data_IF_867865448522
#
_entry.id   IF_867865448522
#
_cell.length_a   1.000
_cell.length_b   1.000
_cell.length_c   1.000
_cell.angle_alpha   90.00
_cell.angle_beta   90.00
_cell.angle_gamma   90.00
#
_symmetry.space_group_name_H-M   'P 1'
#
loop_
_entity.id
_entity.type
_entity.pdbx_description
1 polymer ?
#
# COMPACT_ATOMS: atom_id res chain seq x y z
N UNK A 1 18.84 -9.59 -19.64
CA UNK A 1 17.68 -8.68 -18.46
C UNK A 1 18.40 -6.96 -19.77
N UNK A 2 17.56 -6.98 -20.53
CA UNK A 2 17.98 -5.61 -21.35
C UNK A 2 17.92 -4.49 -20.40
N UNK A 3 18.59 -3.61 -21.08
CA UNK A 3 19.58 -2.88 -20.61
C UNK A 3 18.75 -1.35 -20.88
N UNK A 4 18.15 -0.67 -19.76
CA UNK A 4 17.14 0.85 -20.20
C UNK A 4 18.24 1.88 -20.05
N UNK A 5 19.00 1.68 -18.75
CA UNK A 5 19.99 2.56 -18.54
C UNK A 5 20.97 3.13 -19.88
N UNK A 6 21.44 2.61 -20.97
CA UNK A 6 21.87 2.69 -21.72
C UNK A 6 21.03 3.90 -23.15
N UNK A 7 19.61 3.83 -22.92
CA UNK A 7 18.92 4.57 -23.67
C UNK A 7 19.24 6.07 -24.12
N UNK A 8 19.51 6.74 -25.45
CA UNK A 8 19.87 8.39 -25.05
C UNK A 8 18.31 9.26 -25.77
N UNK A 9 17.35 8.71 -25.93
CA UNK A 9 16.19 9.28 -26.18
C UNK A 9 15.08 8.35 -25.64
N UNK A 10 13.64 9.52 -25.74
CA UNK A 10 12.31 8.48 -24.61
C UNK A 10 12.05 7.34 -25.97
N UNK A 11 12.04 7.50 -26.77
CA UNK A 11 11.64 6.78 -27.78
C UNK A 11 12.23 5.34 -27.60
N UNK A 12 13.89 5.19 -27.66
CA UNK A 12 14.10 4.07 -27.70
C UNK A 12 14.50 3.64 -26.16
N UNK A 13 13.96 4.10 -25.21
CA UNK A 13 13.66 3.93 -23.82
C UNK A 13 12.45 3.19 -24.11
N UNK A 14 11.00 3.54 -24.53
CA UNK A 14 9.87 2.87 -24.53
C UNK A 14 9.68 1.38 -25.43
N UNK A 15 10.91 1.65 -26.50
CA UNK A 15 11.36 0.52 -27.18
C UNK A 15 11.46 -0.80 -26.78
N UNK A 16 12.49 -0.46 -25.97
CA UNK A 16 13.23 -1.35 -24.99
C UNK A 16 12.54 -1.55 -23.71
N UNK A 17 11.88 -0.84 -23.16
CA UNK A 17 10.70 -1.17 -22.21
C UNK A 17 10.12 -2.43 -23.11
N UNK A 18 9.26 -2.36 -24.03
CA UNK A 18 8.45 -2.64 -24.53
C UNK A 18 9.07 -4.68 -24.91
N UNK A 19 10.09 -4.27 -25.56
CA UNK A 19 11.30 -5.71 -25.92
C UNK A 19 11.32 -6.42 -24.47
N UNK A 20 11.22 -5.88 -23.43
CA UNK A 20 12.11 -6.57 -22.00
C UNK A 20 10.38 -6.60 -21.51
N UNK A 21 8.97 -6.51 -21.82
CA UNK A 21 8.21 -6.80 -21.09
C UNK A 21 7.58 -8.23 -22.25
N UNK A 22 7.85 -8.22 -23.52
CA UNK A 22 7.19 -9.20 -24.21
C UNK A 22 8.76 -9.99 -23.81
N UNK A 23 9.56 -9.84 -23.94
CA UNK A 23 10.71 -11.24 -23.21
C UNK A 23 10.51 -11.36 -22.10
N UNK A 24 10.22 -11.02 -20.78
CA UNK A 24 10.20 -11.73 -19.68
C UNK A 24 8.72 -11.77 -19.03
N UNK A 25 8.04 -11.40 -20.03
CA UNK A 25 6.82 -11.60 -19.76
C UNK A 25 5.15 -12.40 -20.86
N UNK A 26 6.07 -11.74 -21.57
CA UNK A 26 5.16 -12.75 -22.97
C UNK A 26 3.68 -12.72 -23.07
N UNK A 27 3.18 -11.21 -22.58
CA UNK A 27 2.07 -10.94 -22.59
C UNK A 27 1.27 -11.31 -23.69
N UNK A 28 -0.10 -11.49 -24.25
CA UNK A 28 -0.93 -11.53 -25.87
C UNK A 28 -0.49 -10.00 -25.93
N UNK A 29 -1.03 -8.99 -25.41
CA UNK A 29 -1.25 -7.15 -25.24
C UNK A 29 -0.43 -7.01 -24.43
N UNK A 30 -0.22 -5.39 -24.87
CA UNK A 30 0.82 -4.85 -23.89
C UNK A 30 0.99 -3.67 -24.75
N UNK A 31 0.92 -2.07 -23.57
CA UNK A 31 1.42 -1.18 -24.11
C UNK A 31 2.03 0.13 -22.86
N UNK A 32 2.27 0.91 -23.18
CA UNK A 32 2.89 2.46 -22.01
C UNK A 32 2.87 3.56 -22.27
N UNK A 33 1.80 4.01 -21.49
CA UNK A 33 1.69 5.31 -21.36
C UNK A 33 2.57 6.25 -21.18
N UNK A 34 2.70 7.18 -20.80
CA UNK A 34 3.32 8.24 -20.58
C UNK A 34 3.26 9.85 -21.42
N UNK A 35 2.57 10.82 -20.64
CA UNK A 35 2.60 12.00 -21.11
C UNK A 35 1.14 12.49 -22.07
N UNK A 36 0.69 13.55 -22.13
CA UNK A 36 -0.59 13.98 -22.85
C UNK A 36 -0.83 14.53 -24.42
N UNK A 37 -1.74 13.98 -24.79
CA UNK A 37 -1.78 14.84 -26.31
C UNK A 37 -2.30 16.27 -26.37
N UNK A 38 -2.65 16.70 -27.39
CA UNK A 38 -2.74 18.19 -26.90
C UNK A 38 -4.36 18.51 -26.42
N UNK A 39 -4.96 17.56 -26.18
CA UNK A 39 -6.54 17.26 -25.84
C UNK A 39 -6.27 16.70 -24.40
N UNK A 40 -5.24 16.28 -23.47
CA UNK A 40 -5.31 16.54 -22.63
C UNK A 40 -5.32 14.96 -22.29
N UNK A 41 -5.69 13.99 -22.86
CA UNK A 41 -5.81 12.59 -23.23
C UNK A 41 -4.70 12.56 -22.49
N UNK A 42 -4.13 10.76 -22.39
CA UNK A 42 -3.11 10.30 -22.38
C UNK A 42 -2.34 9.58 -23.81
N UNK A 43 -1.16 9.62 -24.05
CA UNK A 43 0.21 9.06 -25.62
C UNK A 43 -0.23 7.65 -24.79
N UNK A 44 -0.25 6.94 -26.22
CA UNK A 44 0.11 5.80 -26.13
C UNK A 44 1.84 5.75 -26.49
N UNK A 45 3.02 5.25 -26.29
CA UNK A 45 4.28 5.48 -26.52
C UNK A 45 4.56 4.82 -27.23
N UNK A 46 4.55 3.32 -26.52
CA UNK A 46 4.87 1.89 -27.13
C UNK A 46 3.72 0.59 -26.66
N UNK A 47 2.95 -0.10 -28.10
CA UNK A 47 1.76 -0.85 -27.82
C UNK A 47 2.45 -2.14 -28.65
N UNK A 48 1.49 -3.13 -27.90
CA UNK A 48 1.62 -4.77 -29.03
C UNK A 48 0.21 -5.05 -28.49
N UNK A 49 0.58 -5.73 -30.20
CA UNK A 49 -1.43 -7.18 -29.94
C UNK A 49 -2.28 -6.09 -29.83
N UNK A 50 -1.81 -4.45 -30.03
CA UNK A 50 -3.27 -3.49 -29.66
C UNK A 50 -3.09 -2.38 -31.37
N UNK A 51 -3.75 -1.35 -31.56
CA UNK A 51 -3.32 -0.45 -32.23
C UNK A 51 -3.55 0.79 -31.27
N UNK A 52 -2.47 1.26 -30.95
CA UNK A 52 -1.56 2.18 -30.23
C UNK A 52 -2.34 3.05 -29.72
N UNK A 53 -2.65 3.82 -31.03
CA UNK A 53 -3.89 5.15 -31.07
C UNK A 53 -5.13 5.08 -30.73
N UNK A 54 -5.37 4.10 -30.67
CA UNK A 54 -7.06 3.49 -30.16
C UNK A 54 -7.17 2.74 -28.93
N UNK A 55 -6.33 2.29 -28.30
CA UNK A 55 -6.38 1.77 -26.63
C UNK A 55 -7.13 2.27 -26.00
N UNK A 56 -7.01 3.22 -25.67
CA UNK A 56 -8.19 4.63 -25.29
C UNK A 56 -9.47 4.45 -25.23
N UNK A 57 -10.15 4.24 -26.69
CA UNK A 57 -10.96 4.46 -27.03
C UNK A 57 -11.85 3.27 -27.70
N UNK A 58 -11.05 2.20 -28.38
CA UNK A 58 -11.35 1.41 -29.00
C UNK A 58 -12.53 0.21 -28.10
N UNK A 59 -12.62 0.22 -26.85
CA UNK A 59 -13.27 -0.95 -25.82
C UNK A 59 -12.49 -2.23 -25.88
N UNK A 60 -11.09 -2.42 -26.58
CA UNK A 60 -10.34 -3.66 -27.02
C UNK A 60 -9.90 -4.02 -25.73
N UNK A 61 -9.54 -3.38 -24.85
CA UNK A 61 -8.59 -3.81 -23.54
C UNK A 61 -10.14 -2.89 -22.27
N UNK A 62 -9.79 -4.01 -20.98
CA UNK A 62 -11.25 -3.46 -19.96
C UNK A 62 -10.18 -2.37 -19.47
N UNK A 63 -11.17 -1.04 -19.44
CA UNK A 63 -10.86 0.04 -19.13
C UNK A 63 -10.36 0.23 -17.64
N UNK A 64 -11.35 -0.53 -16.95
CA UNK A 64 -11.46 -0.47 -15.48
C UNK A 64 -9.93 -1.10 -14.39
N UNK A 65 -9.42 -1.96 -14.48
CA UNK A 65 -8.39 -2.12 -14.21
C UNK A 65 -7.26 -0.68 -14.22
N UNK A 66 -7.36 -0.43 -15.78
CA UNK A 66 -6.52 1.00 -16.08
C UNK A 66 -7.01 2.20 -15.59
N UNK A 67 -8.26 2.47 -15.19
CA UNK A 67 -8.66 3.65 -14.22
C UNK A 67 -8.40 3.67 -13.21
N UNK A 68 -8.39 2.33 -12.31
CA UNK A 68 -8.06 1.96 -10.83
C UNK A 68 -6.28 2.80 -10.61
N UNK A 69 -5.50 1.80 -11.43
CA UNK A 69 -4.42 2.46 -11.51
C UNK A 69 -3.55 3.92 -12.02
N UNK A 70 -4.84 4.56 -13.35
CA UNK A 70 -4.73 6.17 -13.19
C UNK A 70 -4.97 6.78 -12.50
N UNK A 71 -5.76 6.51 -11.42
CA UNK A 71 -6.60 7.37 -10.43
C UNK A 71 -5.79 6.80 -9.01
N UNK A 72 -5.58 6.10 -8.67
CA UNK A 72 -5.01 5.37 -7.31
C UNK A 72 -3.48 5.88 -7.40
N UNK A 73 -2.83 5.18 -8.52
CA UNK A 73 -1.55 4.81 -8.84
C UNK A 73 -1.29 3.10 -7.83
N UNK A 74 -2.27 2.60 -7.64
CA UNK A 74 -1.88 1.16 -6.95
C UNK A 74 -2.08 0.23 -7.69
N UNK A 75 -0.95 -0.78 -8.10
CA UNK A 75 -1.00 -1.90 -8.99
C UNK A 75 -2.21 -2.49 -9.37
N UNK A 76 -2.46 -3.22 -10.17
CA UNK A 76 -3.51 -4.35 -10.75
C UNK A 76 -3.37 -5.70 -10.90
N UNK A 77 -3.10 -6.63 -10.26
CA UNK A 77 -2.71 -8.18 -10.88
C UNK A 77 -3.88 -8.90 -11.15
N UNK A 78 -4.42 -9.61 -12.07
CA UNK A 78 -5.41 -10.42 -11.86
C UNK A 78 -5.09 -11.61 -12.91
N UNK A 79 -5.27 -12.41 -11.58
CA UNK A 79 -4.96 -14.07 -11.89
C UNK A 79 -6.11 -14.72 -12.82
N UNK A 80 -7.52 -14.00 -12.40
CA UNK A 80 -8.52 -14.25 -13.92
C UNK A 80 -9.44 -12.97 -13.34
N UNK A 81 -9.71 -12.04 -14.62
CA UNK A 81 -10.41 -10.90 -14.55
C UNK A 81 -11.88 -11.39 -14.27
N UNK A 82 -12.34 -12.57 -14.81
CA UNK A 82 -13.75 -13.07 -14.99
C UNK A 82 -13.81 -13.80 -13.69
N UNK A 83 -13.01 -14.32 -12.53
CA UNK A 83 -13.68 -15.00 -11.54
C UNK A 83 -13.03 -13.89 -10.33
N UNK A 84 -12.49 -12.91 -10.52
CA UNK A 84 -12.00 -11.84 -9.48
C UNK A 84 -13.50 -11.23 -8.75
N UNK A 85 -13.41 -11.52 -7.39
CA UNK A 85 -14.69 -10.41 -7.38
C UNK A 85 -14.75 -9.16 -7.00
N UNK A 86 -14.00 -8.30 -7.69
CA UNK A 86 -14.22 -7.00 -7.75
C UNK A 86 -14.52 -6.84 -9.19
N UNK A 87 -13.88 -7.64 -10.31
CA UNK A 87 -13.90 -7.65 -11.47
C UNK A 87 -14.88 -8.16 -12.30
N UNK A 88 -15.04 -9.56 -12.48
CA UNK A 88 -15.94 -10.22 -12.79
C UNK A 88 -17.19 -9.68 -13.61
N UNK A 89 -17.84 -9.03 -12.65
CA UNK A 89 -19.32 -8.61 -12.57
C UNK A 89 -19.40 -7.65 -13.90
N UNK A 90 -18.36 -6.95 -13.91
CA UNK A 90 -17.97 -5.52 -15.08
C UNK A 90 -18.13 -5.94 -16.19
N UNK A 91 -19.01 -5.51 -17.35
CA UNK A 91 -18.98 -5.12 -18.67
C UNK A 91 -18.01 -5.57 -19.49
N UNK A 92 -17.15 -4.37 -19.25
CA UNK A 92 -15.91 -4.27 -20.17
C UNK A 92 -14.88 -5.23 -19.44
N UNK A 93 -14.84 -6.33 -18.68
CA UNK A 93 -14.16 -7.70 -18.38
C UNK A 93 -14.66 -8.32 -19.63
N UNK A 94 -16.12 -8.86 -19.38
CA UNK A 94 -17.03 -9.30 -20.31
C UNK A 94 -16.66 -8.93 -22.00
N UNK A 95 -16.40 -8.13 -21.65
CA UNK A 95 -16.09 -7.32 -23.54
C UNK A 95 -14.83 -7.43 -23.97
N UNK A 96 -14.05 -7.14 -23.49
CA UNK A 96 -12.71 -7.09 -23.79
C UNK A 96 -12.02 -8.77 -23.87
N UNK A 97 -12.55 -9.62 -23.05
CA UNK A 97 -12.22 -10.91 -23.01
C UNK A 97 -11.13 -11.11 -22.44
N UNK A 98 -10.69 -10.63 -21.43
CA UNK A 98 -9.17 -10.66 -20.73
C UNK A 98 -9.39 -11.95 -19.41
N UNK A 99 -8.44 -12.22 -19.60
CA UNK A 99 -8.31 -13.33 -18.18
C UNK A 99 -7.67 -13.14 -17.69
N UNK A 100 -5.85 -12.68 -17.72
CA UNK A 100 -4.66 -12.39 -16.92
C UNK A 100 -4.81 -10.71 -17.38
N UNK A 101 -4.55 -9.76 -16.04
CA UNK A 101 -4.27 -8.31 -16.37
C UNK A 101 -2.97 -8.42 -15.49
N UNK A 102 -2.16 -7.29 -15.60
CA UNK A 102 -1.02 -6.88 -14.78
C UNK A 102 -1.35 -5.55 -15.25
N UNK A 103 -0.98 -4.29 -14.18
CA UNK A 103 -1.32 -3.03 -14.79
C UNK A 103 0.00 -2.38 -13.65
N UNK A 104 0.36 -1.64 -13.91
CA UNK A 104 1.69 -0.94 -12.80
C UNK A 104 1.98 0.77 -13.46
N UNK A 105 1.85 1.75 -12.50
CA UNK A 105 1.84 2.82 -12.80
C UNK A 105 3.10 3.18 -12.43
N UNK A 106 3.68 4.28 -12.93
CA UNK A 106 4.61 5.19 -12.07
C UNK A 106 4.21 6.60 -11.54
N UNK A 107 4.67 7.17 -10.89
CA UNK A 107 4.55 8.77 -10.10
C UNK A 107 5.59 9.35 -10.64
N UNK A 108 5.02 11.15 -11.03
CA UNK A 108 6.23 11.79 -11.03
C UNK A 108 6.65 12.70 -9.42
N UNK A 109 7.36 13.87 -9.57
CA UNK A 109 7.62 14.17 -8.29
C UNK A 109 6.12 14.59 -7.25
N UNK A 110 5.16 15.04 -7.85
CA UNK A 110 4.41 15.63 -7.28
C UNK A 110 3.37 14.34 -7.12
N UNK A 111 3.99 12.97 -6.73
CA UNK A 111 3.17 12.01 -7.04
C UNK A 111 2.08 11.63 -7.56
N UNK A 112 1.44 12.54 -8.33
CA UNK A 112 0.86 12.19 -9.67
C UNK A 112 0.80 10.96 -10.40
N UNK A 113 0.32 10.42 -10.63
CA UNK A 113 0.09 9.16 -12.03
C UNK A 113 1.16 9.86 -12.97
N UNK A 114 2.34 9.42 -13.48
CA UNK A 114 2.73 10.22 -15.16
C UNK A 114 3.06 9.21 -15.98
N UNK A 115 3.27 8.33 -15.91
CA UNK A 115 2.81 7.08 -16.42
C UNK A 115 2.01 5.61 -16.22
N UNK A 116 2.38 4.73 -17.26
CA UNK A 116 2.12 3.26 -16.79
C UNK A 116 2.21 1.71 -18.06
N UNK A 117 2.71 0.52 -17.10
CA UNK A 117 2.18 -0.10 -17.98
C UNK A 117 1.03 -1.45 -17.75
N UNK A 118 0.91 -1.85 -19.21
CA UNK A 118 -0.50 -2.40 -18.87
C UNK A 118 0.00 -3.71 -19.42
N UNK A 119 -0.15 -4.86 -19.02
CA UNK A 119 -0.31 -6.04 -19.76
C UNK A 119 -1.30 -7.17 -20.02
N UNK A 120 -1.98 -7.57 -21.11
CA UNK A 120 -2.87 -8.59 -20.46
C UNK A 120 -2.62 -10.00 -21.89
N UNK A 121 -3.89 -10.84 -21.11
CA UNK A 121 -3.50 -12.32 -22.00
C UNK A 121 -5.46 -12.80 -21.77
N UNK A 122 -6.22 -12.83 -22.66
CA UNK A 122 -7.39 -13.42 -23.27
C UNK A 122 -7.63 -14.69 -22.84
N UNK A 123 -6.35 -15.36 -23.20
CA UNK A 123 -6.23 -16.76 -23.37
C UNK A 123 -5.83 -17.84 -22.25
N UNK A 124 -4.77 -16.96 -21.67
CA UNK A 124 -4.32 -17.60 -20.81
C UNK A 124 -4.43 -17.21 -18.71
N UNK A 125 -5.10 -18.17 -18.55
CA UNK A 125 -5.17 -17.78 -16.79
C UNK A 125 -3.58 -17.85 -16.23
N UNK A 126 -3.73 -16.93 -15.03
CA UNK A 126 -2.81 -16.72 -14.50
C UNK A 126 -1.27 -16.40 -15.42
N UNK A 127 -1.43 -16.01 -16.39
CA UNK A 127 -0.39 -15.65 -17.25
C UNK A 127 0.89 -14.74 -16.18
N UNK A 128 0.06 -13.74 -15.34
CA UNK A 128 1.17 -13.00 -14.50
C UNK A 128 0.82 -13.67 -13.02
N UNK A 129 1.77 -13.81 -12.17
CA UNK A 129 1.96 -14.07 -10.97
C UNK A 129 2.96 -13.25 -10.07
N UNK A 130 3.04 -13.07 -8.83
CA UNK A 130 3.35 -11.80 -7.88
C UNK A 130 4.73 -11.83 -8.21
N UNK A 131 5.36 -12.78 -8.71
CA UNK A 131 6.80 -12.73 -9.34
C UNK A 131 6.99 -11.60 -10.53
N UNK A 132 6.01 -11.84 -11.66
CA UNK A 132 5.58 -10.59 -12.80
C UNK A 132 5.10 -9.10 -12.48
N UNK A 133 4.75 -9.35 -10.81
CA UNK A 133 4.56 -7.34 -10.57
C UNK A 133 5.44 -6.97 -10.06
N UNK A 134 6.42 -7.56 -8.69
CA UNK A 134 7.23 -7.42 -8.44
C UNK A 134 8.70 -6.82 -9.63
N UNK A 135 8.50 -7.58 -11.09
CA UNK A 135 9.22 -7.40 -11.99
C UNK A 135 8.71 -6.00 -12.70
N UNK A 136 7.09 -6.01 -12.74
CA UNK A 136 6.57 -4.80 -13.47
C UNK A 136 7.03 -3.44 -13.15
N UNK A 137 6.76 -3.59 -11.24
CA UNK A 137 6.60 -2.43 -10.60
C UNK A 137 8.89 -1.96 -10.81
N UNK A 138 9.59 -3.16 -10.95
CA UNK A 138 11.13 -2.69 -10.95
C UNK A 138 11.53 -2.32 -12.33
N UNK A 139 10.52 -2.31 -13.48
CA UNK A 139 10.37 -2.04 -14.75
C UNK A 139 10.07 -0.77 -14.87
N UNK A 140 9.04 -0.11 -14.26
CA UNK A 140 8.43 1.19 -13.93
C UNK A 140 9.61 2.06 -13.25
N UNK A 141 9.70 1.66 -12.16
CA UNK A 141 10.87 2.53 -11.62
C UNK A 141 12.32 2.98 -12.21
N UNK A 142 12.17 2.08 -13.30
CA UNK A 142 13.46 1.59 -14.08
C UNK A 142 13.13 2.80 -15.17
N UNK A 143 12.56 2.52 -15.95
CA UNK A 143 11.59 3.66 -16.96
C UNK A 143 12.02 5.12 -16.31
N UNK A 144 10.86 5.51 -15.05
CA UNK A 144 11.01 6.65 -14.77
C UNK A 144 12.42 7.35 -13.94
N UNK A 145 13.12 6.65 -13.63
CA UNK A 145 14.37 7.19 -13.74
C UNK A 145 15.59 7.53 -14.92
N UNK A 146 15.10 6.71 -16.04
CA UNK A 146 15.39 6.89 -16.98
C UNK A 146 15.27 8.19 -17.91
N UNK A 147 13.65 8.45 -17.56
CA UNK A 147 13.24 9.61 -17.80
C UNK A 147 13.40 11.36 -17.30
N UNK A 148 14.07 10.66 -15.70
CA UNK A 148 14.34 11.54 -15.00
C UNK A 148 15.72 12.06 -15.84
N UNK A 149 17.13 10.96 -15.97
CA UNK A 149 18.17 11.59 -17.23
C UNK A 149 18.10 11.86 -18.17
N UNK A 150 16.71 11.62 -18.78
CA UNK A 150 17.05 12.27 -20.12
C UNK A 150 16.00 13.13 -19.98
N UNK A 151 15.40 14.06 -19.32
CA UNK A 151 15.23 15.42 -19.20
C UNK A 151 16.28 16.44 -18.62
N UNK A 152 17.34 15.48 -18.36
CA UNK A 152 18.10 16.42 -17.81
C UNK A 152 18.47 16.86 -16.16
N UNK A 153 17.04 15.87 -15.95
CA UNK A 153 16.53 16.52 -14.71
C UNK A 153 17.66 14.99 -12.87
N UNK A 154 18.22 16.11 -12.43
CA UNK A 154 19.21 14.99 -11.77
C UNK A 154 18.65 13.79 -11.08
N UNK A 155 18.94 12.55 -11.42
CA UNK A 155 18.07 11.41 -11.00
C UNK A 155 17.36 11.73 -9.47
N UNK A 156 16.38 11.26 -9.13
CA UNK A 156 15.89 11.66 -8.16
C UNK A 156 16.66 10.64 -7.65
N UNK A 157 17.05 11.50 -5.99
CA UNK A 157 18.12 10.06 -4.86
C UNK A 157 17.09 9.35 -4.70
N UNK A 158 17.14 7.79 -4.66
CA UNK A 158 16.53 6.89 -4.33
C UNK A 158 15.07 7.06 -3.43
N UNK A 159 13.67 6.95 -4.13
CA UNK A 159 12.62 7.60 -3.79
C UNK A 159 12.54 7.71 -2.14
N UNK A 160 12.65 9.56 -1.58
CA UNK A 160 11.81 9.53 -0.21
C UNK A 160 10.69 9.69 -0.60
N UNK A 161 10.06 8.24 0.28
CA UNK A 161 8.96 8.42 0.52
C UNK A 161 8.24 8.98 2.22
N UNK A 162 8.08 10.14 1.48
CA UNK A 162 7.29 10.71 2.72
C UNK A 162 5.87 10.16 2.67
N UNK A 163 5.25 10.67 3.72
CA UNK A 163 3.90 10.15 3.74
C UNK A 163 2.92 11.25 2.57
N UNK A 164 1.97 10.84 2.53
CA UNK A 164 0.54 11.56 1.91
C UNK A 164 0.70 12.62 3.02
N UNK A 165 0.94 13.72 2.97
CA UNK A 165 0.94 14.85 4.12
C UNK A 165 -0.67 14.95 4.45
N UNK A 166 -1.02 14.39 5.95
CA UNK A 166 -1.43 14.36 6.83
C UNK A 166 -1.31 13.74 8.13
N UNK A 167 -0.27 14.71 8.43
CA UNK A 167 -0.29 14.74 9.91
C UNK A 167 1.36 13.75 10.37
N UNK A 168 2.34 14.62 10.06
CA UNK A 168 3.71 14.36 10.93
C UNK A 168 3.35 15.69 12.09
N UNK A 169 3.14 14.40 13.52
CA UNK A 169 3.28 15.26 14.62
C UNK A 169 4.28 14.32 15.28
N UNK A 170 5.29 14.46 15.48
CA UNK A 170 6.01 13.98 16.35
C UNK A 170 5.59 14.46 18.23
N UNK A 171 5.02 13.80 19.24
CA UNK A 171 4.81 14.47 20.79
C UNK A 171 5.87 14.78 20.43
N UNK A 172 6.36 15.97 21.30
CA UNK A 172 7.59 16.57 21.27
C UNK A 172 8.19 16.34 22.17
N UNK A 173 9.33 16.03 22.21
CA UNK A 173 10.64 15.75 23.52
C UNK A 173 10.12 15.78 24.60
N UNK A 174 10.60 15.05 25.30
CA UNK A 174 11.39 15.24 26.51
C UNK A 174 13.09 15.09 25.83
N UNK A 175 13.73 15.95 26.16
CA UNK A 175 14.82 16.05 25.93
C UNK A 175 15.67 16.18 27.21
N UNK A 176 16.21 15.11 27.78
CA UNK A 176 17.01 14.88 28.63
C UNK A 176 18.52 14.35 28.13
N UNK A 177 19.15 14.58 27.93
CA UNK A 177 20.59 13.56 27.57
C UNK A 177 20.72 12.90 26.65
N UNK A 178 21.80 13.87 25.68
CA UNK A 178 23.06 12.84 24.76
C UNK A 178 22.85 13.27 23.54
N UNK A 179 23.81 13.74 22.59
CA UNK A 179 23.75 13.57 21.60
C UNK A 179 24.82 12.42 21.46
N UNK A 180 24.16 11.71 20.72
CA UNK A 180 25.19 10.01 19.88
C UNK A 180 24.26 9.66 18.93
N UNK A 181 25.06 9.20 17.95
CA UNK A 181 25.18 8.61 16.28
C UNK A 181 23.81 7.61 16.21
N UNK A 182 23.34 7.71 15.41
CA UNK A 182 22.09 7.35 14.49
C UNK A 182 22.36 5.33 15.59
N UNK A 183 22.05 5.17 16.31
CA UNK A 183 22.52 3.64 16.30
C UNK A 183 21.93 2.47 15.28
N UNK A 184 22.91 1.69 14.69
CA UNK A 184 22.86 0.60 14.09
C UNK A 184 21.57 -0.04 13.39
N UNK A 185 20.46 -0.03 15.10
CA UNK A 185 18.97 -0.82 14.31
C UNK A 185 18.24 0.14 13.74
N UNK A 186 18.33 1.26 14.06
CA UNK A 186 17.18 2.27 13.97
C UNK A 186 17.73 2.35 12.52
N UNK A 187 18.73 2.92 11.82
CA UNK A 187 19.26 3.18 10.64
C UNK A 187 18.78 1.78 9.74
N UNK A 188 19.42 0.17 9.81
CA UNK A 188 18.68 -0.71 9.63
C UNK A 188 17.06 -0.26 9.14
N UNK A 189 16.04 -0.58 10.62
CA UNK A 189 14.76 -0.51 10.72
C UNK A 189 14.31 0.57 9.40
N UNK A 190 14.86 1.62 9.42
CA UNK A 190 13.89 2.87 8.39
C UNK A 190 14.72 2.49 6.69
N UNK A 191 15.67 1.70 6.82
CA UNK A 191 15.79 1.09 5.32
C UNK A 191 14.78 -0.06 5.15
N UNK A 192 14.37 -0.88 5.91
CA UNK A 192 13.64 -1.81 5.77
C UNK A 192 12.22 -1.24 5.13
N UNK A 193 11.82 -0.23 6.21
CA UNK A 193 10.73 0.34 5.79
C UNK A 193 10.53 0.69 4.69
N UNK A 194 11.71 1.92 4.22
CA UNK A 194 11.64 1.99 2.45
C UNK A 194 11.23 1.30 1.50
N UNK A 195 12.47 -0.43 1.91
CA UNK A 195 12.43 -1.04 0.93
C UNK A 195 10.62 -1.75 1.02
N UNK A 196 10.34 -1.76 1.91
CA UNK A 196 8.80 -2.54 1.77
C UNK A 196 7.94 -1.56 1.23
N UNK A 197 8.12 0.02 1.46
CA UNK A 197 6.88 1.19 0.41
C UNK A 197 7.52 0.58 -0.83
N UNK A 198 8.78 0.63 -1.43
CA UNK A 198 9.09 -0.09 -3.01
C UNK A 198 9.10 -1.34 -3.26
N UNK A 199 8.23 -2.14 -2.42
CA UNK A 199 7.44 -3.10 -2.99
C UNK A 199 8.91 -4.40 -3.04
N UNK A 200 10.09 -4.00 -2.54
CA UNK A 200 11.11 -4.74 -1.68
C UNK A 200 10.99 -5.70 -0.61
N UNK A 201 9.76 -6.26 -0.52
CA UNK A 201 9.44 -7.07 0.72
C UNK A 201 11.26 -8.26 1.29
N UNK A 202 11.27 -8.93 0.61
CA UNK A 202 12.40 -9.94 0.52
C UNK A 202 13.70 -8.91 1.03
N UNK A 203 14.01 -7.71 1.31
CA UNK A 203 15.19 -6.75 1.07
C UNK A 203 15.21 -6.51 2.32
N UNK A 204 13.34 -6.21 2.36
CA UNK A 204 13.18 -5.35 3.71
C UNK A 204 12.81 -6.02 4.91
N UNK A 205 12.91 -7.02 4.75
CA UNK A 205 13.11 -8.75 6.01
C UNK A 205 14.25 -8.95 5.98
N UNK A 206 15.17 -8.69 5.33
CA UNK A 206 16.22 -9.05 5.42
C UNK A 206 17.04 -7.81 6.32
N UNK A 207 16.98 -6.56 6.35
CA UNK A 207 17.40 -5.41 7.02
C UNK A 207 16.23 -5.21 8.43
N UNK A 208 15.29 -5.52 8.16
CA UNK A 208 14.66 -5.68 9.64
C UNK A 208 14.74 -6.58 10.57
N UNK A 209 15.60 -7.85 9.86
CA UNK A 209 16.62 -8.97 10.60
C UNK A 209 17.83 -8.71 11.57
N UNK A 210 18.90 -8.24 10.32
CA UNK A 210 19.66 -6.87 10.80
C UNK A 210 19.72 -6.15 11.99
N UNK A 211 18.07 -5.18 11.75
CA UNK A 211 17.51 -3.99 12.68
C UNK A 211 17.66 -4.74 14.18
N UNK A 212 16.61 -5.93 14.12
CA UNK A 212 16.79 -6.87 15.72
C UNK A 212 17.50 -7.14 16.06
N UNK A 213 18.92 -7.82 15.31
CA UNK A 213 19.92 -8.18 16.13
C UNK A 213 20.64 -7.08 16.56
N UNK A 214 20.94 -6.19 15.74
CA UNK A 214 21.29 -4.99 16.54
C UNK A 214 20.84 -4.13 17.74
N UNK A 215 19.32 -4.63 17.70
CA UNK A 215 18.45 -3.93 18.77
C UNK A 215 18.40 -4.54 19.89
N UNK A 216 18.99 -6.02 20.18
CA UNK A 216 18.94 -6.97 21.10
C UNK A 216 20.47 -6.93 21.49
N UNK A 217 21.67 -6.63 20.90
CA UNK A 217 22.40 -6.02 21.37
C UNK A 217 22.17 -4.79 22.77
N UNK A 218 21.34 -3.60 22.02
CA UNK A 218 21.30 -2.78 23.11
C UNK A 218 20.61 -3.10 24.43
N UNK A 219 19.84 -4.26 24.58
CA UNK A 219 19.48 -4.98 26.09
C UNK A 219 18.37 -5.63 25.50
N UNK A 220 17.99 -6.72 26.29
CA UNK A 220 16.64 -7.22 26.21
C UNK A 220 15.31 -6.47 26.56
N UNK A 221 14.28 -7.24 26.31
CA UNK A 221 13.28 -6.48 26.22
C UNK A 221 13.11 -4.54 25.98
N UNK A 222 14.65 -4.65 25.02
CA UNK A 222 14.55 -2.63 24.59
C UNK A 222 13.14 -1.99 23.65
N UNK A 223 12.72 -1.24 24.14
CA UNK A 223 12.55 -0.11 23.36
C UNK A 223 12.79 -0.61 21.74
N UNK A 224 14.02 -0.62 21.53
CA UNK A 224 14.07 -0.62 19.86
C UNK A 224 13.94 -1.74 19.64
N UNK A 225 13.98 -3.17 20.36
CA UNK A 225 13.65 -4.50 20.02
C UNK A 225 11.91 -4.49 19.79
N UNK A 226 11.21 -3.87 20.49
CA UNK A 226 9.60 -3.57 20.10
C UNK A 226 9.21 -2.84 19.39
N UNK A 227 9.98 -1.97 18.73
CA UNK A 227 9.64 -1.20 17.51
C UNK A 227 9.87 -2.05 16.03
N UNK A 228 11.40 -2.51 16.63
CA UNK A 228 11.88 -3.50 15.08
C UNK A 228 10.46 -4.87 15.16
N UNK A 229 10.45 -5.31 16.29
CA UNK A 229 9.02 -6.38 15.64
C UNK A 229 8.23 -5.74 15.44
N UNK A 230 7.65 -4.84 15.94
CA UNK A 230 6.38 -4.44 14.98
C UNK A 230 6.23 -3.93 13.67
N UNK A 231 7.59 -3.23 12.63
CA UNK A 231 8.32 -3.00 11.74
C UNK A 231 8.49 -4.44 11.19
N UNK A 232 8.40 -5.53 11.57
CA UNK A 232 8.38 -7.00 11.31
C UNK A 232 7.09 -7.33 10.66
N UNK A 233 6.32 -6.61 11.55
CA UNK A 233 4.83 -7.23 11.57
C UNK A 233 4.45 -7.04 10.18
N UNK A 234 4.56 -5.59 9.89
CA UNK A 234 4.23 -5.50 8.67
C UNK A 234 4.23 -6.23 7.37
N UNK A 235 6.18 -6.34 7.00
CA UNK A 235 6.41 -7.25 6.01
C UNK A 235 5.57 -8.66 6.32
N UNK A 236 5.21 -9.60 7.55
CA UNK A 236 5.03 -10.56 7.44
C UNK A 236 3.90 -10.79 7.40
N UNK A 237 2.62 -9.45 7.14
CA UNK A 237 1.76 -8.91 6.83
C UNK A 237 1.47 -9.15 5.52
N UNK A 238 2.29 -8.31 4.61
CA UNK A 238 2.62 -8.18 2.93
C UNK A 238 2.78 -9.67 2.57
N UNK A 239 3.67 -10.73 3.22
CA UNK A 239 4.01 -12.20 2.67
C UNK A 239 2.86 -12.83 2.89
N UNK A 240 1.72 -12.36 3.77
CA UNK A 240 0.64 -13.37 4.49
C UNK A 240 1.37 -14.79 5.31
N UNK A 241 1.85 -14.07 5.96
CA UNK A 241 2.91 -14.85 7.02
C UNK A 241 2.31 -14.54 8.58
N UNK A 242 0.80 -14.77 8.91
CA UNK A 242 -0.16 -14.67 9.72
C UNK A 242 0.26 -14.87 10.84
N UNK A 243 1.07 -15.57 11.35
CA UNK A 243 1.45 -16.48 12.20
C UNK A 243 2.75 -15.88 13.00
N UNK A 244 3.35 -15.60 12.10
CA UNK A 244 4.90 -15.31 12.41
C UNK A 244 4.49 -13.23 12.82
N UNK A 245 3.30 -12.84 12.12
CA UNK A 245 3.02 -11.36 12.65
C UNK A 245 2.51 -11.44 14.17
N UNK A 246 1.73 -12.32 14.44
CA UNK A 246 0.85 -12.56 15.41
C UNK A 246 2.40 -12.66 16.18
N UNK A 247 3.01 -13.57 16.33
CA UNK A 247 4.03 -14.06 17.48
C UNK A 247 4.91 -12.17 17.76
N UNK A 248 5.22 -11.64 16.50
CA UNK A 248 6.28 -10.62 16.67
C UNK A 248 5.47 -9.26 17.48
N UNK A 249 4.21 -9.46 17.21
CA UNK A 249 3.12 -8.25 17.43
C UNK A 249 3.25 -8.63 19.10
N UNK A 250 2.48 -9.79 19.45
CA UNK A 250 2.04 -10.20 20.76
C UNK A 250 3.51 -9.68 21.84
N UNK A 251 4.43 -10.10 21.08
CA UNK A 251 6.28 -9.89 21.86
C UNK A 251 6.36 -8.33 21.59
N UNK A 252 6.06 -7.35 20.50
CA UNK A 252 6.33 -6.09 21.05
C UNK A 252 5.36 -5.61 21.84
N UNK A 253 3.97 -6.23 21.81
CA UNK A 253 3.22 -5.66 23.01
C UNK A 253 3.04 -5.66 24.23
N UNK A 254 4.21 -7.02 24.41
CA UNK A 254 4.80 -7.25 26.19
C UNK A 254 5.99 -6.26 26.59
N UNK A 255 6.73 -6.54 25.70
CA UNK A 255 7.64 -4.95 25.73
C UNK A 255 7.23 -3.97 25.74
N UNK A 256 6.35 -3.42 25.40
CA UNK A 256 5.78 -1.67 25.30
C UNK A 256 4.71 -1.92 26.71
N UNK A 257 4.03 -3.12 26.88
CA UNK A 257 3.43 -2.64 28.09
C UNK A 257 4.57 -2.56 29.90
N UNK A 258 5.33 -3.55 29.37
CA UNK A 258 6.38 -3.45 30.65
C UNK A 258 7.07 -1.87 30.58
N UNK A 259 7.34 -1.50 29.42
CA UNK A 259 7.92 -0.42 29.37
C UNK A 259 6.88 1.21 29.76
N UNK A 260 5.93 0.60 29.96
CA UNK A 260 4.86 2.10 30.28
C UNK A 260 4.69 2.56 28.82
N UNK A 261 4.54 1.64 28.25
CA UNK A 261 4.55 2.61 26.74
C UNK A 261 2.74 2.16 25.99
N UNK A 262 1.37 2.42 26.77
CA UNK A 262 0.18 2.25 26.40
C UNK A 262 -0.28 2.70 24.96
N UNK A 263 0.01 3.89 24.54
CA UNK A 263 -0.30 4.23 22.59
C UNK A 263 0.38 3.18 22.08
N UNK A 264 1.91 2.64 22.04
CA UNK A 264 2.64 1.57 21.32
C UNK A 264 1.81 -0.07 21.48
N UNK A 265 1.50 -0.41 22.66
CA UNK A 265 0.51 -1.35 22.73
C UNK A 265 -0.42 -1.56 22.17
N UNK A 266 -1.56 -0.50 22.01
CA UNK A 266 -2.57 -0.25 21.66
C UNK A 266 -2.40 -0.57 20.31
N UNK A 267 -1.24 0.21 19.26
CA UNK A 267 -1.14 0.28 17.73
C UNK A 267 -1.06 -1.28 17.54
N UNK A 268 0.02 -2.03 18.60
CA UNK A 268 0.14 -3.82 18.26
C UNK A 268 -1.14 -4.46 18.68
N UNK A 269 -1.92 -4.06 19.29
CA UNK A 269 -3.21 -4.60 19.74
C UNK A 269 -4.13 -4.60 18.40
N UNK A 270 -4.58 -3.18 17.68
CA UNK A 270 -5.17 -2.72 16.67
C UNK A 270 -4.56 -3.17 15.23
N UNK A 271 -3.69 -3.94 15.73
CA UNK A 271 -2.90 -4.58 14.16
C UNK A 271 -3.10 -6.03 14.12
N UNK A 272 -3.58 -6.92 15.52
CA UNK A 272 -3.35 -8.18 15.73
C UNK A 272 -5.16 -8.32 15.64
N UNK A 273 -5.79 -7.03 16.18
CA UNK A 273 -7.35 -7.32 15.91
C UNK A 273 -7.52 -7.42 14.57
N UNK A 274 -7.14 -6.43 13.31
CA UNK A 274 -7.40 -6.59 12.36
C UNK A 274 -6.85 -7.29 11.33
N UNK A 275 -6.02 -8.51 11.99
CA UNK A 275 -5.54 -9.86 11.79
C UNK A 275 -6.36 -11.23 12.26
N UNK A 276 -7.33 -10.60 13.28
CA UNK A 276 -7.98 -11.49 13.51
C UNK A 276 -9.50 -11.26 12.92
N UNK A 277 -9.82 -10.27 12.77
CA UNK A 277 -10.89 -9.02 11.54
C UNK A 277 -10.82 -10.33 10.35
N UNK A 278 -9.56 -10.00 9.84
CA UNK A 278 -9.78 -10.96 7.96
C UNK A 278 -9.73 -12.47 8.20
N UNK A 279 -9.48 -12.71 9.45
CA UNK A 279 -9.52 -14.19 9.58
C UNK A 279 -10.60 -14.68 10.25
N UNK A 280 -12.04 -14.09 10.03
CA UNK A 280 -12.90 -14.35 11.03
C UNK A 280 -13.44 -14.66 12.56
N UNK A 281 -12.28 -14.21 13.11
CA UNK A 281 -11.97 -14.87 14.58
C UNK A 281 -12.32 -13.65 15.30
N UNK A 282 -13.85 -12.94 15.11
CA UNK A 282 -14.45 -11.79 15.71
C UNK A 282 -14.58 -11.87 16.87
N UNK A 283 -14.82 -12.33 18.02
CA UNK A 283 -14.30 -12.63 19.51
C UNK A 283 -13.15 -11.99 19.71
N UNK A 284 -12.38 -12.37 19.40
CA UNK A 284 -10.82 -11.90 19.27
C UNK A 284 -10.58 -10.65 18.75
N UNK A 285 -10.26 -10.64 17.56
CA UNK A 285 -10.39 -9.02 17.05
C UNK A 285 -11.63 -8.45 18.13
N UNK A 286 -12.54 -8.59 18.43
CA UNK A 286 -13.18 -7.59 19.38
C UNK A 286 -12.43 -6.95 20.67
N UNK A 287 -12.32 -8.54 20.97
CA UNK A 287 -11.09 -8.32 22.47
C UNK A 287 -10.03 -7.26 22.38
N UNK A 288 -9.43 -7.03 21.43
CA UNK A 288 -8.20 -6.65 21.17
C UNK A 288 -8.68 -4.88 20.91
N UNK A 289 -9.64 -4.72 20.07
CA UNK A 289 -9.96 -4.04 19.43
C UNK A 289 -10.78 -2.72 20.74
N UNK A 290 -11.34 -3.30 21.81
CA UNK A 290 -11.87 -2.35 22.84
C UNK A 290 -10.47 -2.02 23.78
N UNK A 291 -9.64 -3.11 24.04
CA UNK A 291 -8.82 -3.23 24.61
C UNK A 291 -7.68 -1.48 23.86
N UNK A 292 -7.39 -1.60 22.28
CA UNK A 292 -6.58 -0.55 21.79
C UNK A 292 -8.02 0.47 22.13
N UNK A 293 -9.11 0.57 22.03
CA UNK A 293 -9.76 1.92 22.23
C UNK A 293 -9.55 2.34 23.55
N UNK A 294 -9.32 1.47 24.98
CA UNK A 294 -9.33 2.17 25.84
C UNK A 294 -7.81 3.13 26.25
N UNK A 295 -7.17 2.42 25.57
CA UNK A 295 -5.54 3.14 25.96
C UNK A 295 -5.89 4.14 24.96
N UNK A 296 -6.27 4.31 24.01
CA UNK A 296 -6.38 5.01 23.23
C UNK A 296 -6.91 6.36 23.75
N UNK A 297 -8.17 6.30 24.16
CA UNK A 297 -8.99 7.12 24.90
C UNK A 297 -8.76 7.86 26.49
N UNK A 298 -7.54 6.74 27.27
CA UNK A 298 -7.39 7.43 28.44
C UNK A 298 -6.23 8.14 27.72
N UNK A 299 -5.54 8.61 26.43
CA UNK A 299 -4.43 9.27 26.62
C UNK A 299 -5.08 10.51 26.13
N UNK A 300 -5.85 10.45 24.79
CA UNK A 300 -6.83 11.16 24.09
C UNK A 300 -8.29 10.92 23.71
N UNK A 301 -9.24 11.48 24.09
CA UNK A 301 -10.71 10.96 23.62
C UNK A 301 -10.71 11.36 22.51
N UNK A 302 -10.10 12.25 21.74
CA UNK A 302 -9.97 12.47 20.14
C UNK A 302 -9.04 11.39 19.18
N UNK A 303 -8.04 10.55 20.03
CA UNK A 303 -6.74 10.49 19.03
C UNK A 303 -7.03 9.62 18.22
N UNK A 304 -6.99 10.32 16.75
CA UNK A 304 -7.17 9.31 14.87
C UNK A 304 -7.06 8.12 15.15
N UNK A 305 -6.40 7.12 15.94
CA UNK A 305 -6.85 5.60 15.82
C UNK A 305 -8.04 5.63 16.27
N UNK A 306 -8.90 6.24 17.19
CA UNK A 306 -9.88 5.66 17.53
C UNK A 306 -10.70 5.69 16.53
N UNK A 307 -10.95 6.28 15.69
CA UNK A 307 -12.23 6.04 14.76
C UNK A 307 -12.10 4.49 14.19
N UNK A 308 -11.21 4.58 13.04
CA UNK A 308 -10.37 2.85 12.78
C UNK A 308 -10.86 2.13 13.55
N UNK A 309 -10.88 1.77 14.73
CA UNK A 309 -10.81 1.05 15.58
C UNK A 309 -12.46 1.01 15.68
N UNK A 310 -12.95 1.67 16.24
CA UNK A 310 -14.45 2.21 16.60
C UNK A 310 -14.86 1.98 15.16
N UNK A 311 -14.66 1.79 14.07
CA UNK A 311 -15.07 1.53 12.93
C UNK A 311 -15.49 -0.08 13.09
N UNK A 312 -14.44 -0.48 13.22
CA UNK A 312 -13.98 -2.22 13.34
C UNK A 312 -15.05 -2.90 14.27
N UNK A 313 -15.10 -2.20 15.35
CA UNK A 313 -16.19 -2.63 16.15
C UNK A 313 -17.62 -2.47 15.79
N UNK A 314 -18.16 -1.28 14.99
CA UNK A 314 -19.37 -1.66 14.19
C UNK A 314 -19.44 -2.56 13.35
N UNK A 315 -18.56 -2.88 12.47
CA UNK A 315 -18.17 -4.33 12.12
C UNK A 315 -19.02 -5.33 12.85
N UNK A 316 -18.04 -5.32 13.56
CA UNK A 316 -18.38 -6.37 14.68
C UNK A 316 -19.50 -6.68 15.16
N UNK A 317 -20.16 -5.53 15.26
CA UNK A 317 -21.14 -5.56 16.52
C UNK A 317 -22.36 -4.73 16.17
N UNK A 318 -22.92 -5.80 14.92
CA UNK A 318 -24.31 -5.20 14.50
C UNK A 318 -25.21 -4.43 15.14
N UNK A 319 -25.49 -4.78 16.45
CA UNK A 319 -26.36 -4.06 17.09
C UNK A 319 -26.11 -2.91 17.66
N UNK A 320 -25.01 -2.64 17.77
CA UNK A 320 -24.18 -1.54 18.05
C UNK A 320 -23.73 -0.44 17.57
N UNK A 321 -23.37 -1.09 15.91
CA UNK A 321 -22.75 -0.41 15.16
C UNK A 321 -23.20 1.08 14.81
N UNK A 322 -24.58 1.44 14.70
CA UNK A 322 -24.66 3.12 15.14
C UNK A 322 -24.09 3.80 16.31
N UNK A 323 -24.26 3.14 17.22
CA UNK A 323 -22.86 3.79 18.15
C UNK A 323 -21.73 4.04 18.11
N UNK A 324 -21.23 2.88 16.93
CA UNK A 324 -19.62 2.64 17.34
C UNK A 324 -19.82 3.61 15.98
N UNK A 325 -20.18 3.81 15.27
CA UNK A 325 -20.24 4.73 14.07
C UNK A 325 -20.31 6.15 14.05
N UNK A 326 -21.49 6.38 14.93
CA UNK A 326 -21.77 7.89 15.46
C UNK A 326 -20.21 8.11 16.06
N UNK A 327 -19.81 7.68 16.98
CA UNK A 327 -18.49 8.15 17.81
C UNK A 327 -17.05 7.95 16.88
N UNK A 328 -17.12 6.91 15.84
CA UNK A 328 -16.16 6.97 15.30
C UNK A 328 -16.07 8.51 14.19
N UNK A 329 -17.14 8.30 13.48
CA UNK A 329 -17.51 9.84 12.52
C UNK A 329 -16.88 11.37 13.28
N UNK A 330 -17.52 11.01 14.90
CA UNK A 330 -17.44 12.16 15.55
C UNK A 330 -15.85 12.66 15.62
N UNK A 331 -15.12 10.97 15.75
CA UNK A 331 -13.59 11.49 16.16
C UNK A 331 -12.59 11.79 15.00
N UNK A 332 -13.53 11.19 14.23
CA UNK A 332 -12.51 10.96 12.62
C UNK A 332 -12.53 12.87 12.09
N UNK A 333 -13.77 13.28 12.18
CA UNK A 333 -13.99 15.02 11.63
C UNK A 333 -13.45 16.06 12.71
N UNK A 334 -13.34 15.47 14.13
CA UNK A 334 -12.69 16.40 14.95
C UNK A 334 -10.68 16.70 14.39
N UNK A 335 -10.26 14.76 14.11
CA UNK A 335 -8.83 14.74 14.53
C UNK A 335 -8.01 14.75 12.89
N UNK A 336 -9.11 14.19 12.31
CA UNK A 336 -8.71 14.34 10.54
C UNK A 336 -9.36 15.64 9.80
N UNK A 337 -10.16 16.38 10.00
CA UNK A 337 -11.16 16.97 9.25
C UNK A 337 -12.48 16.04 8.43
N UNK A 338 -13.25 17.19 7.91
CA UNK A 338 -14.58 16.77 7.26
C UNK A 338 -14.08 15.98 5.99
N UNK A 339 -13.39 16.60 5.32
CA UNK A 339 -13.02 16.01 4.27
C UNK A 339 -12.08 14.43 4.11
N UNK A 340 -11.44 14.13 5.27
CA UNK A 340 -10.56 12.91 5.14
C UNK A 340 -11.18 11.89 4.82
N UNK A 341 -10.36 10.53 3.72
CA UNK A 341 -10.91 9.80 3.65
C UNK A 341 -11.70 9.17 4.31
N UNK A 342 -11.06 8.97 5.60
CA UNK A 342 -11.61 8.14 7.04
C UNK A 342 -12.88 8.82 7.41
N UNK A 343 -12.85 9.95 7.40
CA UNK A 343 -14.19 10.96 8.01
C UNK A 343 -15.56 10.11 6.88
N UNK A 344 -14.84 10.26 5.12
CA UNK A 344 -15.81 10.11 4.25
C UNK A 344 -16.45 8.66 4.47
N UNK A 345 -15.47 7.61 4.79
CA UNK A 345 -15.99 6.52 4.81
C UNK A 345 -16.52 5.87 6.00
N UNK A 346 -16.56 6.09 7.11
CA UNK A 346 -17.36 6.68 8.61
C UNK A 346 -18.27 7.04 7.98
N UNK A 347 -18.04 8.22 8.22
CA UNK A 347 -19.43 8.72 7.45
C UNK A 347 -20.96 7.90 6.44
N UNK A 348 -20.34 7.44 5.49
CA UNK A 348 -20.38 6.43 4.79
C UNK A 348 -21.30 5.11 5.32
N UNK A 349 -20.31 4.52 6.24
CA UNK A 349 -21.05 3.34 7.38
C UNK A 349 -22.22 4.05 8.27
N UNK A 350 -22.11 4.99 8.75
CA UNK A 350 -23.04 5.69 9.41
C UNK A 350 -24.28 5.82 8.77
N UNK A 351 -24.19 6.54 7.84
CA UNK A 351 -25.90 6.34 6.65
C UNK A 351 -26.44 5.09 6.11
N UNK A 352 -25.39 4.85 6.15
CA UNK A 352 -25.94 2.85 5.88
C UNK A 352 -26.80 2.27 6.60
N UNK A 353 -26.07 2.70 7.95
CA UNK A 353 -27.03 2.09 9.30
C UNK A 353 -28.11 2.39 9.68
N UNK A 354 -27.87 3.81 9.29
CA UNK A 354 -29.59 4.60 10.22
C UNK A 354 -30.34 4.69 8.57
N UNK A 355 -30.41 4.14 7.55
CA UNK A 355 -31.16 4.11 6.51
C UNK A 355 -31.86 2.31 6.67
N UNK A 356 -31.24 1.65 7.28
CA UNK A 356 -31.56 0.25 7.59
C UNK A 356 -32.22 0.01 9.14
N UNK A 357 -32.44 1.50 9.83
CA UNK A 357 -32.92 1.59 10.70
C UNK A 357 -34.35 1.75 10.60
N UNK A 358 -34.68 2.70 9.22
CA UNK A 358 -35.89 3.82 9.07
C UNK A 358 -36.63 2.82 8.08
N UNK A 359 -35.89 1.59 7.08
CA UNK A 359 -36.88 1.04 6.55
C UNK A 359 -36.97 -0.37 7.25
#
# INVERSE_FOLDING_TARGET
MISLESTTTTDELFAKAMESILTDLGPERAFILYGHNQNGTWKTQASHGLDGDRVLVSGEISLQPLRHVLADGEPVMLLDAREDPEYSGRMSVNLSGVRSVICVAWKDRSDQVAGLVYADDRVRRSAFLEDNLAWMLGLADRIRRQLDVLAGVAPLPPAEDGPPSGEEGPPSEDSTGGADSSSDWDTFRRLGHKLLKIGQVGKAERQLKSALKAARKTGEDSLAEAKTLRSMAKVYRVQHRLDECREVLERAAEIFEKRGRPLDVARCLNTLAGGYFTDSQWDKAEGLYRRAVELWMAEDPYHKMLSPALTHLGDIQSRRAETYYLRANEVAAKSLGEEHPITRKTRDRLGNVQAKLTD
#
